data_IF_825748666124
#
_entry.id   IF_825748666124
#
_cell.length_a   1.000
_cell.length_b   1.000
_cell.length_c   1.000
_cell.angle_alpha   90.00
_cell.angle_beta   90.00
_cell.angle_gamma   90.00
#
_symmetry.space_group_name_H-M   'P 1'
#
loop_
_entity.id
_entity.type
_entity.pdbx_description
1 polymer ?
#
# COMPACT_ATOMS: atom_id res chain seq x y z
N UNK A 1 -19.30 40.99 -30.98
CA UNK A 1 -18.39 41.44 -29.63
C UNK A 1 -17.86 40.34 -28.89
N UNK A 2 -18.14 38.96 -29.39
CA UNK A 2 -18.17 37.68 -28.47
C UNK A 2 -16.84 37.41 -28.11
N UNK A 3 -15.79 37.91 -29.68
CA UNK A 3 -14.47 36.58 -29.47
C UNK A 3 -13.39 37.32 -28.78
N UNK A 4 -13.23 38.27 -28.48
CA UNK A 4 -12.26 38.83 -27.62
C UNK A 4 -11.41 38.45 -25.81
N UNK A 5 -12.94 37.91 -25.63
CA UNK A 5 -13.04 36.76 -23.85
C UNK A 5 -12.60 35.45 -24.13
N UNK A 6 -12.83 35.14 -25.53
CA UNK A 6 -12.32 33.48 -25.64
C UNK A 6 -10.66 33.35 -25.74
N UNK A 7 -9.70 34.46 -26.04
CA UNK A 7 -8.45 34.38 -26.26
C UNK A 7 -7.93 34.38 -24.68
N UNK A 8 -8.06 34.97 -23.79
CA UNK A 8 -7.93 35.37 -22.78
C UNK A 8 -8.38 34.19 -22.18
N UNK A 9 -9.23 33.44 -22.26
CA UNK A 9 -9.92 32.31 -21.34
C UNK A 9 -9.45 30.78 -21.29
N UNK A 10 -8.84 31.29 -23.13
CA UNK A 10 -7.96 29.87 -23.53
C UNK A 10 -7.00 30.30 -22.97
N UNK A 11 -5.84 31.16 -23.46
CA UNK A 11 -4.49 31.13 -23.60
C UNK A 11 -3.79 31.74 -22.16
N UNK A 12 -4.89 31.96 -21.25
CA UNK A 12 -4.02 32.01 -19.42
C UNK A 12 -4.39 30.85 -18.74
N UNK A 13 -4.60 29.87 -19.38
CA UNK A 13 -4.61 28.58 -18.31
C UNK A 13 -3.65 27.46 -19.36
N UNK A 14 -3.60 28.15 -20.41
CA UNK A 14 -2.63 27.10 -21.52
C UNK A 14 -1.02 27.73 -20.95
N UNK A 15 -1.52 29.16 -20.72
CA UNK A 15 -0.10 29.54 -20.22
C UNK A 15 0.58 29.50 -18.52
N UNK A 16 -0.43 29.19 -18.10
CA UNK A 16 -0.35 29.01 -16.48
C UNK A 16 0.09 27.32 -16.66
N UNK A 17 -0.52 26.82 -17.24
CA UNK A 17 0.01 25.16 -17.66
C UNK A 17 1.14 24.69 -18.38
N UNK A 18 1.57 25.79 -19.42
CA UNK A 18 3.17 25.59 -19.71
C UNK A 18 3.82 26.27 -18.91
N UNK A 19 3.82 27.38 -18.04
CA UNK A 19 4.79 27.35 -17.00
C UNK A 19 4.60 26.68 -15.99
N UNK A 20 3.80 25.87 -15.26
CA UNK A 20 3.61 24.69 -14.10
C UNK A 20 4.19 23.59 -14.62
N UNK A 21 4.33 23.25 -16.16
CA UNK A 21 4.78 22.60 -16.72
C UNK A 21 6.61 22.40 -16.86
N UNK A 22 7.24 23.47 -17.24
CA UNK A 22 8.12 24.87 -17.16
C UNK A 22 8.55 24.28 -16.08
N UNK A 23 8.53 24.65 -15.12
CA UNK A 23 8.88 24.87 -13.51
C UNK A 23 9.00 23.62 -13.20
N UNK A 24 8.20 22.08 -13.34
CA UNK A 24 7.76 20.56 -12.63
C UNK A 24 9.73 20.38 -13.70
N UNK A 25 9.37 20.50 -14.86
CA UNK A 25 10.46 19.95 -16.07
C UNK A 25 12.02 20.72 -15.68
N UNK A 26 12.29 22.01 -15.57
CA UNK A 26 13.06 22.41 -15.08
C UNK A 26 14.02 21.82 -14.09
N UNK A 27 13.38 21.03 -13.03
CA UNK A 27 14.30 20.19 -12.15
C UNK A 27 14.71 18.90 -12.36
N UNK A 28 14.10 18.25 -13.26
CA UNK A 28 14.32 16.99 -13.82
C UNK A 28 15.40 17.10 -15.21
N UNK A 29 14.77 18.03 -16.30
CA UNK A 29 16.09 18.28 -17.69
C UNK A 29 16.59 19.08 -17.56
N UNK A 30 17.87 18.51 -17.51
CA UNK A 30 19.46 19.61 -18.00
C UNK A 30 18.89 19.51 -19.41
N UNK A 31 18.66 20.92 -19.47
CA UNK A 31 18.89 21.70 -21.56
C UNK A 31 17.50 22.19 -22.16
N UNK A 32 17.47 22.53 -23.14
CA UNK A 32 16.10 23.00 -23.40
C UNK A 32 15.09 22.29 -24.23
N UNK A 33 15.09 21.30 -24.01
CA UNK A 33 14.38 19.53 -24.46
C UNK A 33 12.86 20.30 -24.35
N UNK A 34 12.20 21.03 -23.72
CA UNK A 34 10.94 21.40 -23.14
C UNK A 34 10.07 21.44 -24.64
N UNK A 35 10.16 22.35 -25.64
CA UNK A 35 9.15 22.14 -26.26
C UNK A 35 9.55 20.81 -27.50
N UNK A 36 10.17 20.29 -27.78
CA UNK A 36 10.30 19.34 -28.61
C UNK A 36 9.00 18.37 -27.88
N UNK A 37 9.95 17.95 -27.00
CA UNK A 37 9.03 16.73 -26.45
C UNK A 37 7.70 17.15 -26.07
N UNK A 38 7.13 18.62 -25.76
CA UNK A 38 5.69 19.18 -26.14
C UNK A 38 5.32 19.29 -27.28
N UNK A 39 5.84 19.53 -28.22
CA UNK A 39 5.45 19.41 -29.78
C UNK A 39 4.64 17.98 -29.88
N UNK A 40 6.04 16.99 -29.52
CA UNK A 40 5.83 15.51 -29.90
C UNK A 40 4.67 14.89 -29.49
N UNK A 41 4.24 15.56 -27.98
CA UNK A 41 2.86 14.60 -27.13
C UNK A 41 1.58 15.25 -28.07
N UNK A 42 1.57 16.94 -28.52
CA UNK A 42 0.22 16.97 -28.94
C UNK A 42 0.37 16.83 -30.59
N UNK A 43 1.51 16.43 -30.81
CA UNK A 43 0.94 15.23 -32.05
C UNK A 43 -0.35 14.85 -32.59
N UNK A 44 -0.96 15.26 -33.50
CA UNK A 44 -2.40 15.05 -34.03
C UNK A 44 -2.87 13.43 -33.90
N UNK A 45 -1.72 12.47 -33.83
CA UNK A 45 -1.35 10.99 -34.60
C UNK A 45 -1.53 10.71 -32.81
N UNK A 46 -0.68 10.99 -31.92
CA UNK A 46 -0.89 10.96 -30.34
C UNK A 46 -1.99 11.46 -29.84
N UNK A 47 -2.86 12.17 -30.22
CA UNK A 47 -4.18 12.59 -29.67
C UNK A 47 -5.08 12.09 -30.08
N UNK A 48 -4.95 11.23 -30.98
CA UNK A 48 -6.01 9.80 -31.48
C UNK A 48 -5.59 8.21 -31.76
N UNK A 49 -4.27 8.70 -31.18
CA UNK A 49 -3.94 6.78 -30.47
C UNK A 49 -4.68 6.22 -29.80
N UNK A 50 -5.30 6.94 -28.52
CA UNK A 50 -5.79 5.87 -27.66
C UNK A 50 -7.70 5.56 -28.41
N UNK A 51 -8.12 6.28 -29.42
CA UNK A 51 -9.03 6.00 -29.87
C UNK A 51 -8.74 5.01 -31.43
N UNK A 52 -8.10 4.61 -31.75
CA UNK A 52 -7.74 3.76 -32.20
C UNK A 52 -7.03 2.04 -31.75
N UNK A 53 -6.42 2.57 -30.75
CA UNK A 53 -5.84 1.50 -29.60
C UNK A 53 -7.27 0.44 -29.10
N UNK A 54 -8.36 1.83 -28.90
CA UNK A 54 -9.89 1.35 -28.32
C UNK A 54 -10.38 0.25 -28.91
N UNK A 55 -10.35 0.49 -30.77
CA UNK A 55 -11.30 -0.05 -31.08
C UNK A 55 -10.46 -1.52 -31.82
N UNK A 56 -9.07 -1.55 -31.90
CA UNK A 56 -8.18 -2.89 -32.01
C UNK A 56 -8.73 -3.63 -30.72
N UNK A 57 -8.66 -3.42 -29.31
CA UNK A 57 -9.12 -3.63 -28.48
C UNK A 57 -10.39 -4.41 -28.04
N UNK A 58 -11.49 -3.81 -28.84
CA UNK A 58 -12.53 -4.06 -28.86
C UNK A 58 -12.58 -5.39 -29.78
N UNK A 59 -11.76 -4.99 -30.85
CA UNK A 59 -11.88 -6.36 -32.16
C UNK A 59 -11.27 -8.12 -31.81
N UNK A 60 -10.36 -7.15 -30.73
CA UNK A 60 -9.16 -8.67 -30.49
C UNK A 60 -9.85 -9.09 -29.09
N UNK A 61 -10.84 -8.68 -28.10
CA UNK A 61 -10.87 -8.87 -27.16
C UNK A 61 -11.65 -10.43 -26.37
N UNK A 62 -11.82 -11.02 -27.52
CA UNK A 62 -12.22 -12.48 -27.25
C UNK A 62 -10.14 -13.39 -27.61
N UNK A 63 -9.61 -13.19 -28.04
CA UNK A 63 -8.25 -13.95 -28.25
C UNK A 63 -6.99 -13.25 -27.27
N UNK A 64 -7.50 -11.98 -27.07
CA UNK A 64 -6.57 -11.73 -25.76
C UNK A 64 -7.10 -12.17 -24.34
N UNK A 65 -8.52 -12.46 -24.27
CA UNK A 65 -8.91 -12.90 -23.11
C UNK A 65 -8.70 -14.66 -23.32
N UNK A 66 -8.67 -15.53 -24.14
CA UNK A 66 -8.47 -16.51 -24.08
C UNK A 66 -6.65 -16.80 -24.03
N UNK A 67 -6.08 -15.57 -24.50
CA UNK A 67 -4.45 -16.01 -24.11
C UNK A 67 -3.88 -15.80 -22.68
N UNK A 68 -4.80 -14.54 -22.58
CA UNK A 68 -4.44 -14.66 -21.34
C UNK A 68 -5.13 -15.70 -20.06
N UNK A 69 -6.23 -16.53 -19.96
CA UNK A 69 -6.62 -17.26 -19.08
C UNK A 69 -5.41 -18.24 -19.59
N UNK A 70 -5.42 -18.77 -20.63
CA UNK A 70 -3.75 -19.53 -20.73
C UNK A 70 -2.77 -19.12 -20.47
N UNK A 71 -2.16 -17.98 -20.31
CA UNK A 71 -1.28 -17.92 -19.56
C UNK A 71 -1.39 -17.60 -18.22
N UNK A 72 -2.40 -17.21 -17.48
CA UNK A 72 -3.26 -17.25 -15.94
C UNK A 72 -3.06 -18.72 -15.44
N UNK A 73 -3.61 -19.64 -16.44
CA UNK A 73 -3.49 -21.00 -15.74
C UNK A 73 -1.99 -21.63 -16.04
N UNK A 74 -1.13 -21.31 -16.31
CA UNK A 74 0.26 -21.57 -16.98
C UNK A 74 0.66 -20.94 -15.62
N UNK A 75 0.49 -20.27 -15.08
CA UNK A 75 0.93 -19.31 -13.96
C UNK A 75 0.86 -19.72 -12.68
N UNK A 76 -0.47 -20.07 -12.29
CA UNK A 76 -0.89 -20.37 -11.23
C UNK A 76 -0.41 -22.03 -11.50
N UNK A 77 -0.09 -22.81 -12.61
CA UNK A 77 -0.01 -24.37 -12.42
C UNK A 77 1.93 -24.35 -11.69
N UNK A 78 2.39 -22.98 -12.12
CA UNK A 78 3.62 -23.02 -11.96
C UNK A 78 3.75 -22.98 -10.27
N UNK A 79 3.00 -21.92 -9.97
CA UNK A 79 3.37 -20.91 -8.56
C UNK A 79 2.58 -22.15 -7.48
N UNK A 80 1.60 -22.75 -8.05
CA UNK A 80 0.33 -23.94 -7.04
C UNK A 80 0.61 -25.27 -7.73
N UNK A 81 1.79 -25.88 -7.89
CA UNK A 81 1.15 -27.79 -8.48
C UNK A 81 0.25 -28.12 -7.26
N UNK A 82 -1.45 -28.62 -8.11
CA UNK A 82 -2.16 -29.09 -7.16
C UNK A 82 -2.82 -28.53 -6.25
N UNK A 83 -3.09 -26.88 -6.30
CA UNK A 83 -4.31 -26.39 -5.85
C UNK A 83 -5.94 -26.19 -6.46
N UNK A 84 -6.32 -27.74 -4.87
CA UNK A 84 -7.44 -27.93 -5.51
C UNK A 84 -8.56 -27.00 -4.63
N UNK A 85 -9.14 -26.14 -4.84
CA UNK A 85 -9.56 -24.74 -4.34
C UNK A 85 -10.90 -24.59 -5.02
N UNK A 86 -12.31 -24.45 -4.53
CA UNK A 86 -13.29 -23.52 -5.05
C UNK A 86 -14.32 -23.33 -4.47
N UNK A 87 -14.71 -22.43 -5.31
CA UNK A 87 -15.69 -21.15 -4.89
C UNK A 87 -15.05 -19.81 -5.35
N UNK A 88 -15.12 -18.64 -4.50
CA UNK A 88 -14.58 -17.74 -4.81
C UNK A 88 -12.86 -17.29 -4.47
N UNK A 89 -12.09 -16.71 -4.71
CA UNK A 89 -10.80 -15.77 -4.24
C UNK A 89 -10.22 -14.57 -4.33
N UNK A 90 -9.71 -13.89 -3.85
CA UNK A 90 -9.06 -12.84 -3.72
C UNK A 90 -7.70 -12.75 -3.61
N UNK A 91 -6.80 -11.92 -4.14
CA UNK A 91 -4.87 -11.82 -4.13
C UNK A 91 -4.52 -11.14 -3.86
N UNK A 92 -3.66 -10.84 -2.54
CA UNK A 92 -2.50 -10.22 -1.78
C UNK A 92 -1.46 -10.36 -2.29
N UNK A 93 -0.77 -9.22 -2.45
CA UNK A 93 -0.57 -8.24 -2.82
C UNK A 93 -1.42 -7.53 -4.01
N UNK A 94 -0.89 -8.08 -4.81
CA UNK A 94 -1.26 -8.24 -6.46
C UNK A 94 -1.58 -9.58 -6.93
N UNK A 95 -1.68 -9.77 -8.40
CA UNK A 95 -1.86 -10.92 -8.94
C UNK A 95 -3.17 -11.75 -8.96
N UNK A 96 -3.97 -10.79 -9.45
CA UNK A 96 -5.63 -11.16 -9.52
C UNK A 96 -5.50 -12.54 -10.74
N UNK A 97 -4.76 -12.72 -11.07
CA UNK A 97 -4.80 -13.57 -12.72
C UNK A 97 -4.89 -15.11 -11.98
N UNK A 98 -4.11 -15.25 -10.61
CA UNK A 98 -4.31 -16.50 -10.06
C UNK A 98 -5.42 -16.77 -9.71
N UNK A 99 -6.57 -15.84 -9.64
CA UNK A 99 -7.93 -15.98 -9.14
C UNK A 99 -8.57 -16.80 -10.39
N UNK A 100 -8.15 -16.74 -11.86
CA UNK A 100 -9.03 -16.73 -12.70
C UNK A 100 -8.96 -18.11 -13.50
N UNK A 101 -8.01 -18.78 -13.48
CA UNK A 101 -7.80 -20.13 -13.79
C UNK A 101 -9.47 -21.20 -13.77
N UNK A 102 -9.64 -21.76 -14.29
CA UNK A 102 -10.87 -22.54 -14.56
C UNK A 102 -10.95 -23.13 -13.21
N UNK A 103 -12.29 -23.01 -12.38
CA UNK A 103 -12.84 -23.52 -10.97
C UNK A 103 -13.01 -22.36 -10.23
N UNK A 104 -12.29 -21.44 -10.17
CA UNK A 104 -12.61 -20.17 -9.06
C UNK A 104 -12.96 -18.76 -9.66
N UNK A 105 -14.06 -18.47 -9.23
CA UNK A 105 -14.95 -17.16 -9.28
C UNK A 105 -13.60 -15.85 -8.48
N UNK A 106 -13.24 -15.64 -9.38
CA UNK A 106 -12.34 -13.91 -9.07
C UNK A 106 -13.24 -13.26 -8.26
N UNK A 107 -12.36 -13.28 -6.83
CA UNK A 107 -13.71 -11.81 -6.40
C UNK A 107 -12.94 -10.85 -5.66
N UNK A 108 -12.10 -9.85 -6.34
CA UNK A 108 -11.46 -8.94 -5.84
C UNK A 108 -12.02 -7.87 -4.86
N UNK A 109 -11.15 -7.47 -3.77
CA UNK A 109 -11.45 -6.25 -3.01
C UNK A 109 -11.68 -4.93 -4.09
N UNK A 110 -12.36 -4.04 -3.44
CA UNK A 110 -12.58 -2.63 -4.10
C UNK A 110 -11.44 -1.94 -4.79
N UNK A 111 -10.02 -1.96 -3.92
CA UNK A 111 -8.78 -1.80 -4.30
C UNK A 111 -7.87 -2.71 -4.39
N UNK A 112 -8.15 -4.20 -5.81
CA UNK A 112 -7.45 -5.11 -5.64
C UNK A 112 -6.46 -5.32 -5.75
N UNK A 113 -5.06 -3.65 -5.62
CA UNK A 113 -3.78 -3.43 -5.83
C UNK A 113 -3.49 -2.77 -4.33
N UNK A 114 -2.77 -3.78 -3.33
CA UNK A 114 -2.65 -3.18 -2.62
C UNK A 114 -1.99 -1.61 -2.04
N UNK A 115 -0.58 -1.41 -2.98
CA UNK A 115 -0.25 -0.29 -3.36
C UNK A 115 -1.19 1.09 -3.25
N UNK A 116 -2.25 0.64 -4.26
CA UNK A 116 -3.20 1.73 -4.15
C UNK A 116 -4.19 2.61 -3.40
N UNK A 117 -4.04 1.49 -2.29
CA UNK A 117 -4.68 1.84 -1.23
C UNK A 117 -4.74 2.39 -0.12
N UNK A 118 -3.69 3.60 -0.65
CA UNK A 118 -2.79 4.81 -0.24
C UNK A 118 -3.30 5.87 0.59
N UNK A 119 -4.88 5.89 0.58
CA UNK A 119 -5.58 6.92 1.88
C UNK A 119 -6.65 5.96 2.83
N UNK A 120 -6.64 6.66 3.73
CA UNK A 120 -7.39 6.17 4.80
C UNK A 120 -8.99 5.72 3.67
N UNK A 121 -9.61 6.49 3.20
CA UNK A 121 -11.18 5.69 2.82
C UNK A 121 -10.54 5.07 1.64
N UNK A 122 -9.50 4.35 1.15
CA UNK A 122 -9.13 3.35 -0.26
C UNK A 122 -8.88 2.01 0.89
N UNK A 123 -8.12 2.43 1.98
CA UNK A 123 -7.65 1.15 2.98
C UNK A 123 -9.47 0.84 3.59
N UNK A 124 -9.96 1.41 3.84
CA UNK A 124 -11.48 1.67 5.12
C UNK A 124 -12.09 0.55 3.96
N UNK A 125 -12.15 1.14 2.29
CA UNK A 125 -13.26 0.19 1.73
C UNK A 125 -12.88 -1.29 1.46
N UNK A 126 -11.34 -1.66 1.51
CA UNK A 126 -11.09 -3.27 1.44
C UNK A 126 -11.37 -3.53 2.67
N UNK A 127 -10.99 -3.16 3.77
CA UNK A 127 -11.57 -3.37 5.16
C UNK A 127 -12.97 -3.75 5.27
N UNK A 128 -13.88 -3.01 4.93
CA UNK A 128 -15.05 -3.24 4.87
C UNK A 128 -15.87 -4.31 4.58
N UNK A 129 -14.76 -4.46 2.64
CA UNK A 129 -15.56 -5.44 1.91
C UNK A 129 -14.78 -6.98 2.56
N UNK A 130 -13.92 -6.78 3.42
CA UNK A 130 -13.38 -8.15 4.29
C UNK A 130 -14.35 -8.44 5.48
N UNK A 131 -14.82 -7.50 5.75
CA UNK A 131 -16.07 -7.85 6.80
C UNK A 131 -17.41 -8.11 6.30
N UNK A 132 -17.74 -8.33 5.01
CA UNK A 132 -18.78 -8.24 4.39
C UNK A 132 -19.11 -9.40 4.06
N UNK A 133 -19.82 -9.81 3.57
CA UNK A 133 -20.58 -11.35 2.50
C UNK A 133 -20.31 -11.60 1.23
N UNK A 134 -19.86 -10.65 0.88
CA UNK A 134 -19.39 -9.96 -0.26
C UNK A 134 -17.27 -10.65 -0.53
N UNK A 135 -17.05 -10.81 0.69
CA UNK A 135 -15.59 -11.26 0.76
C UNK A 135 -15.39 -12.78 0.07
N UNK A 136 -13.91 -12.47 -0.37
CA UNK A 136 -14.21 -13.88 -0.93
C UNK A 136 -13.82 -15.36 0.04
N UNK A 137 -14.17 -16.39 -0.39
CA UNK A 137 -13.94 -17.44 0.07
C UNK A 137 -12.39 -18.21 0.54
N UNK A 138 -11.62 -17.79 -0.24
CA UNK A 138 -10.51 -17.82 -0.23
C UNK A 138 -9.77 -16.77 -0.35
N UNK A 139 -8.31 -16.57 0.23
CA UNK A 139 -7.31 -15.16 0.17
C UNK A 139 -5.87 -15.81 -0.06
N UNK A 140 -5.47 -15.83 -1.23
CA UNK A 140 -3.79 -16.06 -1.59
C UNK A 140 -3.29 -14.86 -0.95
N UNK A 141 -2.56 -14.64 -0.14
CA UNK A 141 -1.81 -13.87 0.98
C UNK A 141 -0.54 -13.77 0.66
N UNK A 142 0.19 -12.73 0.17
CA UNK A 142 1.98 -12.67 0.67
C UNK A 142 1.92 -11.35 0.80
N UNK A 143 3.52 -11.41 1.83
CA UNK A 143 3.98 -9.94 2.56
C UNK A 143 4.80 -9.60 1.14
N UNK A 144 4.42 -8.65 0.62
CA UNK A 144 5.38 -7.87 -0.82
C UNK A 144 4.90 -6.17 -1.31
N UNK A 145 6.01 -5.80 -1.61
CA UNK A 145 6.00 -4.03 -1.51
C UNK A 145 6.66 -3.96 -3.02
N UNK A 146 5.70 -2.49 -3.69
CA UNK A 146 7.08 -2.34 -4.59
C UNK A 146 7.40 -0.69 -3.57
N UNK A 147 8.32 -0.27 -4.76
CA UNK A 147 9.36 1.06 -4.53
C UNK A 147 9.48 1.02 -2.54
N UNK A 148 10.18 0.22 -2.06
CA UNK A 148 10.52 0.20 -0.68
C UNK A 148 9.41 0.70 0.17
N UNK A 149 8.46 0.26 0.13
CA UNK A 149 7.12 0.34 0.83
C UNK A 149 7.86 -0.09 2.52
N UNK A 150 7.23 0.36 3.38
CA UNK A 150 7.25 -0.57 4.94
C UNK A 150 5.87 -1.85 4.17
N UNK A 151 6.07 -2.98 4.20
CA UNK A 151 4.89 -3.86 4.06
C UNK A 151 3.49 -4.10 4.85
N UNK A 152 3.48 -3.24 6.24
CA UNK A 152 2.36 -3.39 6.76
C UNK A 152 1.73 -2.15 6.66
N UNK A 153 2.06 -0.50 5.58
CA UNK A 153 1.90 0.13 5.17
C UNK A 153 0.52 -0.71 4.19
N UNK A 154 1.02 -1.09 3.46
CA UNK A 154 0.09 -1.36 1.95
C UNK A 154 -1.35 -2.44 2.23
N UNK A 155 -1.98 -1.58 2.01
CA UNK A 155 -3.37 -2.31 2.62
C UNK A 155 -3.61 -2.53 4.03
N UNK A 156 -3.48 -1.41 4.40
CA UNK A 156 -3.07 -1.79 5.92
C UNK A 156 -4.04 -2.39 6.99
N UNK A 157 -5.08 -2.03 6.55
CA UNK A 157 -6.37 -1.58 7.47
C UNK A 157 -6.86 -2.74 7.19
N UNK A 158 -6.95 -4.12 6.15
CA UNK A 158 -6.88 -5.08 5.79
C UNK A 158 -6.11 -6.19 6.79
N UNK A 159 -5.41 -6.07 7.43
CA UNK A 159 -4.28 -7.21 7.73
C UNK A 159 -5.00 -7.87 9.02
N UNK A 160 -5.53 -6.92 10.12
CA UNK A 160 -6.64 -7.17 11.22
C UNK A 160 -7.62 -8.03 10.78
N UNK A 161 -8.20 -7.47 9.77
CA UNK A 161 -9.86 -8.36 9.26
C UNK A 161 -9.06 -10.23 8.63
N UNK A 162 -7.99 -9.79 7.72
CA UNK A 162 -7.01 -11.13 7.26
C UNK A 162 -6.64 -12.10 8.70
N UNK A 163 -6.13 -11.61 9.42
CA UNK A 163 -5.67 -12.70 10.62
C UNK A 163 -7.20 -12.72 11.64
N UNK A 164 -8.52 -12.42 11.35
CA UNK A 164 -9.22 -12.57 12.28
C UNK A 164 -10.46 -13.26 11.89
N UNK A 165 -10.62 -12.90 10.48
CA UNK A 165 -12.21 -13.08 9.46
C UNK A 165 -11.28 -14.33 8.74
N UNK A 166 -10.08 -14.80 8.33
CA UNK A 166 -9.78 -15.84 7.99
C UNK A 166 -8.92 -17.04 8.53
N UNK A 167 -8.79 -18.10 8.84
CA UNK A 167 -8.08 -19.10 8.76
C UNK A 167 -7.15 -19.54 8.01
N UNK A 168 -5.78 -19.51 8.59
CA UNK A 168 -4.48 -20.10 7.69
C UNK A 168 -4.90 -21.54 7.41
N UNK A 169 -5.09 -22.06 6.26
CA UNK A 169 -4.74 -23.46 5.87
C UNK A 169 -3.28 -24.11 5.59
N UNK A 170 -2.49 -23.51 5.02
CA UNK A 170 -1.65 -24.04 4.36
C UNK A 170 -0.70 -22.78 4.31
N UNK A 171 0.74 -23.20 3.66
CA UNK A 171 1.73 -22.09 3.04
C UNK A 171 1.62 -22.79 1.28
N UNK A 172 1.14 -22.48 0.35
CA UNK A 172 1.37 -22.97 -0.86
C UNK A 172 2.36 -21.69 -1.77
N UNK A 173 3.47 -22.51 -1.98
CA UNK A 173 4.38 -21.97 -2.58
C UNK A 173 4.83 -20.09 -2.47
N UNK A 174 4.09 -19.73 -2.72
CA UNK A 174 4.70 -18.12 -2.30
C UNK A 174 3.87 -17.49 -1.50
N UNK A 175 2.90 -18.16 -1.37
CA UNK A 175 1.57 -17.66 -0.67
C UNK A 175 0.88 -18.45 0.36
N UNK A 176 0.41 -17.91 1.67
CA UNK A 176 -0.90 -18.24 2.37
C UNK A 176 -2.11 -18.64 1.73
N UNK A 177 -2.60 -19.60 1.52
CA UNK A 177 -3.73 -20.10 1.47
C UNK A 177 -4.79 -19.85 3.09
N UNK A 178 -5.61 -18.64 2.81
CA UNK A 178 -6.49 -18.38 3.96
C UNK A 178 -7.85 -18.33 3.04
N UNK A 179 -8.91 -19.37 4.29
CA UNK A 179 -9.90 -19.76 4.24
C UNK A 179 -11.07 -18.91 5.31
N UNK A 180 -12.14 -18.35 4.47
CA UNK A 180 -12.80 -17.42 5.20
C UNK A 180 -13.50 -18.15 6.41
N UNK A 181 -13.41 -17.73 7.65
CA UNK A 181 -13.93 -18.39 9.12
C UNK A 181 -15.22 -18.50 9.32
N UNK A 182 -15.78 -20.01 9.36
CA UNK A 182 -17.26 -19.91 9.67
C UNK A 182 -17.82 -18.83 10.80
N UNK A 183 -16.64 -19.05 12.00
CA UNK A 183 -16.63 -17.82 12.76
C UNK A 183 -15.96 -16.97 13.21
N UNK A 184 -16.10 -15.79 12.18
CA UNK A 184 -14.84 -15.21 12.50
C UNK A 184 -14.80 -14.11 13.85
N UNK A 185 -13.35 -14.21 14.20
CA UNK A 185 -12.53 -13.78 15.39
C UNK A 185 -12.64 -12.07 15.27
N UNK A 186 -12.30 -11.88 16.66
CA UNK A 186 -12.71 -10.19 16.73
C UNK A 186 -10.65 -9.46 17.26
N UNK A 187 -10.83 -8.16 16.60
CA UNK A 187 -9.53 -7.83 16.26
C UNK A 187 -9.75 -6.35 17.91
N UNK A 188 -8.91 -6.15 18.73
CA UNK A 188 -8.98 -4.44 19.07
C UNK A 188 -8.22 -3.83 19.29
N UNK A 189 -8.08 -2.02 19.20
CA UNK A 189 -7.07 -1.34 18.97
C UNK A 189 -7.30 -0.74 20.46
N UNK A 190 -6.39 -1.40 21.49
CA UNK A 190 -6.33 -0.93 22.80
C UNK A 190 -5.02 0.54 22.94
N UNK A 191 -5.39 1.79 23.12
CA UNK A 191 -4.43 3.05 23.31
C UNK A 191 -3.66 2.70 24.41
N UNK A 192 -2.11 2.88 23.67
CA UNK A 192 -1.44 2.63 25.19
C UNK A 192 -0.15 3.69 25.30
N UNK A 193 -0.50 4.79 24.56
CA UNK A 193 0.35 5.68 24.70
C UNK A 193 0.32 6.91 23.62
N UNK A 194 0.82 8.13 23.01
CA UNK A 194 0.96 9.26 22.55
C UNK A 194 2.27 9.53 22.62
N UNK A 195 3.01 10.01 21.79
CA UNK A 195 4.42 11.04 21.54
C UNK A 195 4.33 11.88 20.79
N UNK A 196 5.60 12.99 20.32
CA UNK A 196 5.55 13.75 19.41
C UNK A 196 6.99 14.16 19.75
N UNK A 197 7.17 14.22 18.16
CA UNK A 197 8.67 13.72 18.23
C UNK A 197 8.86 15.29 16.85
N UNK A 198 10.39 15.39 16.42
CA UNK A 198 10.82 16.12 15.37
C UNK A 198 11.67 14.63 14.40
N UNK A 199 11.73 15.40 13.13
CA UNK A 199 12.54 14.73 12.33
C UNK A 199 13.58 14.36 12.68
N UNK A 200 14.30 12.94 12.58
CA UNK A 200 15.95 12.53 12.45
C UNK A 200 15.80 12.33 14.69
N UNK A 201 14.66 12.84 15.30
CA UNK A 201 14.94 12.25 16.48
C UNK A 201 14.28 10.69 17.01
N UNK A 202 15.17 10.27 17.91
CA UNK A 202 14.45 8.57 18.12
C UNK A 202 13.21 8.49 18.94
N UNK A 203 12.62 7.80 18.56
CA UNK A 203 11.31 7.63 19.18
C UNK A 203 11.23 6.94 19.85
N UNK A 204 11.03 6.50 20.89
CA UNK A 204 11.03 5.02 21.57
C UNK A 204 10.05 4.14 21.26
N UNK A 205 9.68 3.39 21.58
CA UNK A 205 8.72 2.10 20.85
C UNK A 205 8.31 1.40 22.01
N UNK A 206 6.85 1.29 22.71
CA UNK A 206 6.48 0.99 23.57
C UNK A 206 6.67 -0.95 23.61
N UNK A 207 6.81 -1.53 24.58
CA UNK A 207 6.93 -3.16 24.62
C UNK A 207 5.92 -3.86 23.99
N UNK A 208 6.63 -4.83 23.19
CA UNK A 208 5.19 -5.73 22.69
C UNK A 208 4.66 -6.83 23.65
N UNK A 209 4.49 -6.36 25.20
CA UNK A 209 4.46 -6.92 26.05
C UNK A 209 2.79 -6.67 26.03
N UNK A 210 2.11 -7.78 26.09
CA UNK A 210 0.50 -8.28 25.76
C UNK A 210 -0.02 -8.08 24.05
N UNK A 211 0.94 -7.62 22.98
CA UNK A 211 0.58 -7.61 22.01
C UNK A 211 1.56 -6.86 20.82
N UNK A 212 0.94 -7.28 19.59
CA UNK A 212 1.49 -6.52 18.31
C UNK A 212 1.57 -5.15 18.34
N UNK A 213 2.03 -4.01 18.31
CA UNK A 213 2.06 -2.78 18.25
C UNK A 213 1.68 -2.22 17.23
N UNK A 214 0.55 -1.88 17.09
CA UNK A 214 0.24 -0.35 15.62
C UNK A 214 0.25 0.62 16.20
N UNK A 215 0.49 1.96 15.00
CA UNK A 215 0.93 2.90 15.20
C UNK A 215 -0.20 3.76 14.34
N UNK A 216 -0.40 4.72 14.66
CA UNK A 216 -1.09 5.94 13.71
C UNK A 216 -0.25 7.17 13.86
N UNK A 217 0.45 7.61 12.87
CA UNK A 217 1.58 8.68 12.60
C UNK A 217 0.95 9.77 11.72
N UNK A 218 0.46 10.83 12.47
CA UNK A 218 0.01 12.02 11.98
C UNK A 218 1.27 13.38 11.65
N UNK A 219 1.95 13.74 10.68
CA UNK A 219 2.43 14.55 9.96
C UNK A 219 2.20 15.58 9.87
N UNK A 220 1.84 16.50 10.49
CA UNK A 220 1.02 17.96 10.39
C UNK A 220 1.88 18.37 9.26
N UNK A 221 1.52 19.45 8.62
CA UNK A 221 1.83 19.99 7.44
C UNK A 221 1.50 21.22 8.26
N UNK A 222 2.61 22.72 8.23
CA UNK A 222 2.09 23.75 8.01
C UNK A 222 1.22 24.51 6.92
N UNK A 223 0.59 25.78 7.15
CA UNK A 223 -0.11 26.18 6.22
C UNK A 223 0.71 26.06 4.47
N UNK A 224 1.87 26.91 4.75
CA UNK A 224 2.71 27.12 3.89
C UNK A 224 2.88 26.24 3.37
N UNK A 225 2.80 25.07 3.91
CA UNK A 225 3.41 23.64 3.16
C UNK A 225 2.58 23.07 2.29
N UNK A 226 0.90 22.69 2.86
CA UNK A 226 -0.02 23.05 1.83
C UNK A 226 -0.11 23.48 0.31
N UNK A 227 0.40 24.81 0.54
CA UNK A 227 0.50 25.69 -0.74
C UNK A 227 1.38 25.51 -1.64
N UNK A 228 2.35 24.70 -0.91
CA UNK A 228 4.02 24.19 -1.59
C UNK A 228 3.50 22.98 -2.02
N UNK A 229 2.75 22.15 -1.04
CA UNK A 229 2.48 20.44 -2.13
C UNK A 229 1.69 20.60 -2.77
N UNK A 230 0.75 21.82 -3.47
CA UNK A 230 0.25 21.83 -4.27
C UNK A 230 0.51 22.45 -5.69
N UNK A 231 2.07 22.76 -5.72
CA UNK A 231 3.03 23.73 -6.56
C UNK A 231 3.63 22.02 -6.83
N UNK A 232 4.04 21.78 -5.91
CA UNK A 232 5.48 20.62 -6.39
C UNK A 232 5.69 19.58 -5.40
N UNK A 233 6.17 18.77 -5.78
CA UNK A 233 5.73 17.34 -5.42
C UNK A 233 6.61 17.17 -3.99
N UNK A 234 5.88 16.95 -2.65
CA UNK A 234 5.96 16.70 -1.75
C UNK A 234 7.74 15.58 -1.27
N UNK A 235 8.85 16.46 -0.24
CA UNK A 235 9.32 15.28 0.00
C UNK A 235 9.74 14.19 0.55
N UNK A 236 10.00 13.21 0.31
CA UNK A 236 10.31 12.11 0.74
C UNK A 236 10.16 11.41 2.39
N UNK A 237 9.37 10.55 2.44
CA UNK A 237 9.62 10.90 4.34
C UNK A 237 10.08 9.03 4.48
N UNK A 238 10.95 8.88 5.14
CA UNK A 238 11.16 7.91 5.56
C UNK A 238 11.44 7.32 6.74
N UNK A 239 11.34 5.75 7.30
CA UNK A 239 11.17 5.39 8.71
C UNK A 239 12.19 4.53 8.78
N UNK A 240 12.72 4.09 9.98
CA UNK A 240 13.77 3.18 10.51
C UNK A 240 13.34 3.03 11.41
N UNK A 241 13.35 1.49 11.80
CA UNK A 241 13.00 0.84 12.91
C UNK A 241 13.99 -0.02 13.61
N UNK A 242 14.22 -0.03 14.73
CA UNK A 242 15.74 -0.55 15.30
C UNK A 242 14.77 -1.86 16.38
N UNK A 243 15.34 -2.99 16.16
CA UNK A 243 14.72 -4.27 16.84
C UNK A 243 15.77 -4.48 17.91
N UNK A 244 15.26 -5.20 18.77
CA UNK A 244 15.55 -6.14 20.00
C UNK A 244 16.77 -6.77 19.26
N UNK A 245 17.20 -7.24 18.25
CA UNK A 245 18.07 -8.24 17.82
C UNK A 245 19.42 -7.03 17.29
N UNK A 246 19.52 -5.79 17.60
CA UNK A 246 20.23 -4.63 17.00
C UNK A 246 19.79 -4.66 15.18
N UNK A 247 18.35 -5.37 14.28
CA UNK A 247 18.88 -5.22 13.16
C UNK A 247 17.92 -3.49 12.83
N UNK A 248 18.74 -3.29 11.69
CA UNK A 248 17.60 -1.72 10.94
C UNK A 248 16.78 -2.50 9.94
N UNK A 249 15.43 -2.14 10.25
CA UNK A 249 14.71 -2.31 8.98
C UNK A 249 14.32 -0.71 8.49
N UNK A 250 14.63 -0.54 6.84
CA UNK A 250 13.90 0.94 6.69
C UNK A 250 13.02 1.01 5.38
N UNK A 251 12.44 1.97 5.26
CA UNK A 251 11.26 2.19 3.94
C UNK A 251 10.81 3.56 4.00
N UNK A 252 10.23 3.28 2.80
CA UNK A 252 9.55 4.95 2.54
C UNK A 252 7.92 5.06 3.42
N UNK A 253 8.17 5.89 3.94
CA UNK A 253 6.72 6.27 4.80
C UNK A 253 5.81 7.15 4.11
N UNK A 254 4.84 6.48 4.08
CA UNK A 254 3.52 6.87 3.02
C UNK A 254 2.91 7.65 4.23
N UNK A 255 3.03 9.41 4.53
CA UNK A 255 1.92 10.04 5.43
C UNK A 255 0.22 9.51 5.56
N UNK A 256 0.32 9.67 4.21
CA UNK A 256 -1.39 9.58 3.88
C UNK A 256 -1.64 8.30 4.86
N UNK A 257 -1.04 7.08 5.04
CA UNK A 257 -1.32 5.79 4.89
C UNK A 257 -0.43 5.68 6.50
N UNK A 258 -0.06 6.17 6.79
CA UNK A 258 0.67 5.85 8.21
C UNK A 258 -0.24 6.68 9.22
N UNK A 259 -1.13 7.77 8.71
CA UNK A 259 -2.59 8.36 9.57
C UNK A 259 -3.21 7.78 9.50
N UNK A 260 -3.47 6.79 8.55
CA UNK A 260 -4.79 5.75 9.01
C UNK A 260 -3.98 4.59 10.34
N UNK A 261 -2.93 4.41 9.69
CA UNK A 261 -2.36 3.02 11.04
C UNK A 261 -1.74 1.84 10.38
N UNK A 262 -0.69 1.26 11.04
CA UNK A 262 -0.67 -0.09 10.25
C UNK A 262 0.67 -0.35 11.44
N UNK A 263 0.53 -1.77 11.26
CA UNK A 263 1.79 -2.58 12.64
C UNK A 263 2.83 -2.23 12.53
N UNK A 264 3.21 -1.83 13.27
CA UNK A 264 4.65 -0.96 13.66
C UNK A 264 5.41 -2.30 14.45
N UNK A 265 5.39 -2.96 15.26
CA UNK A 265 5.86 -4.27 15.72
C UNK A 265 4.82 -5.39 16.06
N UNK A 266 6.03 -6.80 15.96
CA UNK A 266 6.83 -6.54 15.26
C UNK A 266 7.45 -6.63 13.85
N UNK A 267 8.37 -6.27 13.13
CA UNK A 267 8.65 -6.12 11.89
C UNK A 267 8.28 -7.35 10.92
N UNK A 268 7.05 -6.99 10.27
CA UNK A 268 6.45 -8.17 8.99
C UNK A 268 7.54 -7.65 7.68
N UNK A 269 7.80 -8.27 7.41
CA UNK A 269 8.38 -8.15 5.94
C UNK A 269 8.34 -9.26 4.87
N UNK A 270 7.75 -9.87 5.40
CA UNK A 270 7.81 -11.55 4.54
C UNK A 270 6.33 -12.78 4.91
N UNK A 271 6.09 -13.60 4.55
CA UNK A 271 5.08 -13.98 4.62
C UNK A 271 5.24 -15.14 5.83
N UNK A 272 5.99 -15.16 6.14
CA UNK A 272 6.45 -16.30 7.15
C UNK A 272 6.48 -15.47 8.56
N UNK A 273 6.73 -13.96 8.72
CA UNK A 273 6.39 -13.46 9.90
C UNK A 273 5.30 -13.26 9.66
N UNK A 274 4.55 -12.83 9.22
CA UNK A 274 2.64 -13.25 8.84
C UNK A 274 2.44 -14.10 9.74
N UNK A 275 2.68 -15.48 9.19
CA UNK A 275 2.29 -16.71 9.48
C UNK A 275 2.68 -16.75 11.12
N UNK A 276 3.61 -16.38 11.40
CA UNK A 276 4.25 -16.22 12.99
C UNK A 276 3.19 -15.70 13.24
N UNK A 277 3.15 -14.24 13.11
CA UNK A 277 1.86 -13.11 13.58
C UNK A 277 0.34 -14.12 13.69
N UNK A 278 0.24 -14.61 12.95
CA UNK A 278 -1.12 -15.39 12.80
C UNK A 278 -1.14 -16.64 14.35
N UNK A 279 0.04 -16.85 14.29
CA UNK A 279 0.04 -17.70 15.45
C UNK A 279 0.38 -17.87 16.84
N UNK A 280 0.24 -18.77 17.56
CA UNK A 280 -0.32 -18.71 19.35
C UNK A 280 1.25 -18.79 19.52
N UNK A 281 2.79 -18.93 18.94
CA UNK A 281 4.01 -18.92 19.22
C UNK A 281 4.30 -17.96 18.95
N UNK A 282 3.82 -16.75 18.58
CA UNK A 282 4.60 -15.75 17.62
C UNK A 282 5.37 -15.01 18.57
N UNK A 283 4.82 -14.73 19.95
CA UNK A 283 6.09 -14.01 20.71
C UNK A 283 7.37 -15.08 21.19
N UNK A 284 7.70 -15.93 21.11
CA UNK A 284 8.57 -16.69 20.74
C UNK A 284 9.29 -16.65 19.17
N UNK A 285 8.24 -16.86 18.09
CA UNK A 285 9.13 -16.54 16.72
C UNK A 285 9.25 -15.40 16.31
N UNK A 286 8.95 -14.18 16.81
CA UNK A 286 8.69 -12.88 16.62
C UNK A 286 10.09 -12.18 17.73
N UNK A 287 10.18 -12.22 18.99
CA UNK A 287 10.82 -11.58 20.05
C UNK A 287 11.97 -10.97 19.09
N UNK A 288 12.86 -11.03 17.91
CA UNK A 288 13.62 -10.32 17.68
C UNK A 288 13.59 -9.75 16.90
N UNK A 289 12.11 -9.65 16.32
CA UNK A 289 11.41 -8.58 15.74
C UNK A 289 10.75 -7.34 16.16
N UNK A 290 10.61 -7.41 17.56
CA UNK A 290 10.05 -6.66 18.23
C UNK A 290 11.35 -5.18 17.88
N UNK A 291 10.53 -3.79 17.43
CA UNK A 291 10.91 -2.48 17.54
C UNK A 291 11.12 -1.98 18.96
N UNK A 292 12.30 -1.54 19.21
CA UNK A 292 12.58 -0.83 20.68
C UNK A 292 12.61 0.80 20.21
N UNK A 293 13.15 0.92 18.88
CA UNK A 293 12.76 2.56 19.05
C UNK A 293 13.25 2.67 16.86
N UNK A 294 12.27 4.01 17.11
CA UNK A 294 12.27 4.63 15.73
C UNK A 294 12.84 5.39 15.25
N UNK A 295 13.03 6.21 14.18
CA UNK A 295 13.38 6.93 13.75
C UNK A 295 12.59 7.41 12.12
N UNK A 296 12.32 9.01 12.21
CA UNK A 296 11.63 9.22 11.08
C UNK A 296 12.56 10.67 10.34
N UNK A 297 12.61 10.28 9.19
CA UNK A 297 13.62 11.18 8.53
C UNK A 297 13.35 11.50 6.96
N UNK A 298 13.34 13.05 6.39
CA UNK A 298 12.74 13.40 4.96
C UNK A 298 14.08 14.03 4.23
N UNK A 299 13.74 13.38 2.96
CA UNK A 299 14.70 14.22 1.67
C UNK A 299 14.76 15.77 1.76
N UNK A 300 15.63 16.54 2.56
CA UNK A 300 15.43 17.87 2.03
C UNK A 300 16.46 18.61 3.35
N UNK A 301 16.92 18.52 4.26
CA UNK A 301 17.30 18.95 5.47
C UNK A 301 16.59 20.21 6.03
N UNK A 302 17.41 21.25 6.64
CA UNK A 302 16.55 22.42 7.17
C UNK A 302 15.46 23.35 6.36
N UNK A 303 15.48 23.31 5.27
CA UNK A 303 14.28 24.16 4.22
C UNK A 303 13.25 23.27 4.10
N UNK A 304 12.78 22.01 4.89
CA UNK A 304 11.43 21.41 4.75
C UNK A 304 11.16 21.35 5.97
N UNK A 305 11.77 21.73 7.26
CA UNK A 305 11.53 22.04 8.84
C UNK A 305 10.36 23.51 8.26
N UNK A 306 10.42 24.32 7.55
CA UNK A 306 9.09 25.12 7.04
C UNK A 306 7.87 25.27 6.43
N UNK A 307 8.27 23.73 6.40
CA UNK A 307 6.91 22.94 5.44
C UNK A 307 6.22 22.24 6.63
N UNK A 308 6.47 22.05 7.83
CA UNK A 308 5.81 21.41 8.91
C UNK A 308 5.71 22.13 10.05
N UNK A 309 4.51 21.93 10.69
CA UNK A 309 3.99 22.28 11.78
C UNK A 309 4.97 22.09 12.40
N UNK A 310 5.19 22.59 14.01
CA UNK A 310 6.63 22.44 15.08
C UNK A 310 5.59 22.07 16.32
N UNK A 311 5.26 20.62 16.81
CA UNK A 311 6.43 19.50 16.60
C UNK A 311 5.79 19.05 15.28
N UNK A 312 6.21 18.20 14.44
CA UNK A 312 6.13 17.94 13.08
C UNK A 312 5.48 16.66 13.19
N UNK A 313 5.58 16.00 14.02
CA UNK A 313 5.16 14.48 14.35
C UNK A 313 4.33 13.80 15.27
N UNK A 314 3.03 13.49 15.36
CA UNK A 314 2.47 13.05 16.14
C UNK A 314 2.46 11.70 15.91
N UNK A 315 3.08 10.64 17.09
CA UNK A 315 2.67 9.50 17.13
C UNK A 315 1.93 9.00 18.14
N UNK A 316 1.13 7.66 17.82
CA UNK A 316 0.01 7.31 19.12
C UNK A 316 0.33 5.63 18.54
N UNK A 317 0.10 5.12 19.58
CA UNK A 317 0.48 3.62 20.17
C UNK A 317 -0.63 2.69 20.76
N UNK A 318 -0.91 1.92 19.77
CA UNK A 318 -2.03 0.50 20.18
C UNK A 318 -1.53 -0.45 19.98
N UNK A 319 -2.34 -1.25 20.89
CA UNK A 319 -1.66 -3.20 21.68
C UNK A 319 -2.88 -3.35 20.51
N UNK A 320 -2.75 -4.74 19.54
CA UNK A 320 -3.14 -4.71 18.52
C UNK A 320 -3.68 -6.53 18.87
N UNK A 321 -4.84 -6.43 19.83
CA UNK A 321 -5.56 -7.75 20.85
C UNK A 321 -5.91 -8.73 19.87
N UNK A 322 -5.89 -9.87 19.24
CA UNK A 322 -7.13 -10.83 18.95
C UNK A 322 -6.50 -12.22 19.08
N UNK A 323 -7.62 -12.98 18.62
CA UNK A 323 -7.41 -14.52 18.90
C UNK A 323 -6.87 -14.67 18.20
N UNK A 324 -5.93 -16.13 18.55
CA UNK A 324 -4.98 -16.08 17.43
C UNK A 324 -5.10 -17.88 16.80
N UNK A 325 -4.27 -18.46 16.12
CA UNK A 325 -5.08 -19.88 15.82
C UNK A 325 -4.02 -20.90 16.03
N UNK A 326 -3.95 -21.51 16.33
CA UNK A 326 -2.75 -22.79 16.68
C UNK A 326 -2.46 -23.65 15.17
N UNK A 327 -1.31 -23.49 14.88
CA UNK A 327 -1.10 -23.32 13.54
C UNK A 327 0.40 -24.11 13.47
N UNK A 328 0.77 -25.46 14.68
CA UNK A 328 1.82 -25.71 14.90
C UNK A 328 1.81 -26.83 13.91
N UNK A 329 0.70 -27.84 13.36
CA UNK A 329 0.72 -28.39 12.43
C UNK A 329 0.54 -28.08 10.71
N UNK A 330 0.68 -26.77 10.35
CA UNK A 330 0.13 -26.04 10.07
C UNK A 330 1.93 -25.42 9.17
N UNK A 331 2.50 -26.65 8.29
CA UNK A 331 3.65 -26.09 7.19
C UNK A 331 3.38 -26.04 6.25
#
# INVERSE_FOLDING_TARGET
QGTRWLIPVVLLPLIFATALAALSFKRYARGGELFSLLAQQLRVQNLFAPAKGFREFLEDRQHSFRAYNTYAAGFRAETFPNLEIHGSADVYPLSQALALPDGLTCRPRPIFQSYSAYTSRLAEMNAAHLRSDRAADHILFDVWTIDGRFASQDDSLSWPELLTRYDIKRVAGQYILMEKSVTPRRYELTPIGETVARFDEGIEIPSMIGGPIWVRIDIRRSLWGNVVATLYRPPRVWLTLFTRSGRAYGGRLLPATARTGFLLSPVIENRQSFFALASTNWQHELADLEVTSARITTDGGREVASQHKSPPVRVRFYRLDFQRQDLGQTR
#
